data_IF_549094003772
#
_entry.id   IF_549094003772
#
_cell.length_a   1.000
_cell.length_b   1.000
_cell.length_c   1.000
_cell.angle_alpha   90.00
_cell.angle_beta   90.00
_cell.angle_gamma   90.00
#
_symmetry.space_group_name_H-M   'P 1'
#
loop_
_entity.id
_entity.type
_entity.pdbx_description
1 polymer ?
#
# COMPACT_ATOMS: atom_id res chain seq x y z
N UNK A 1 -7.94 -13.09 -6.09
CA UNK A 1 -7.42 -14.13 -7.54
C UNK A 1 -7.03 -15.34 -6.96
N UNK A 2 -7.12 -16.32 -7.70
CA UNK A 2 -6.39 -17.72 -7.42
C UNK A 2 -5.11 -17.55 -7.37
N UNK A 3 -4.11 -17.06 -7.61
CA UNK A 3 -2.46 -16.95 -7.49
C UNK A 3 -2.61 -16.62 -5.66
N UNK A 4 -3.41 -15.83 -5.45
CA UNK A 4 -3.17 -15.29 -4.34
C UNK A 4 -3.42 -16.85 -3.55
N UNK A 5 -4.11 -17.29 -3.55
CA UNK A 5 -4.72 -18.64 -2.61
C UNK A 5 -3.24 -19.42 -2.66
N UNK A 6 -2.70 -19.19 -2.95
CA UNK A 6 -1.12 -20.04 -3.89
C UNK A 6 0.42 -18.91 -3.18
N UNK A 7 0.25 -18.32 -2.77
CA UNK A 7 0.67 -17.28 -2.14
C UNK A 7 1.10 -17.24 -0.59
N UNK A 8 2.11 -17.99 0.11
CA UNK A 8 1.84 -17.53 1.41
C UNK A 8 2.21 -16.25 1.94
N UNK A 9 3.10 -15.64 1.27
CA UNK A 9 3.88 -14.62 2.00
C UNK A 9 3.85 -13.22 0.58
N UNK A 10 3.80 -12.22 0.58
CA UNK A 10 4.39 -11.33 -0.19
C UNK A 10 5.31 -10.21 0.02
N UNK A 11 6.78 -10.81 -0.51
CA UNK A 11 7.42 -9.68 -0.19
C UNK A 11 7.54 -8.29 -1.37
N UNK A 12 7.03 -8.15 -2.10
CA UNK A 12 6.67 -7.21 -2.84
C UNK A 12 5.50 -7.28 -3.41
N UNK A 13 4.46 -6.25 -3.30
CA UNK A 13 3.30 -5.85 -3.81
C UNK A 13 3.65 -5.25 -4.74
N UNK A 14 2.95 -4.93 -6.40
CA UNK A 14 2.52 -3.64 -7.26
C UNK A 14 1.46 -3.75 -7.73
N UNK A 15 0.77 -2.35 -7.36
CA UNK A 15 -0.38 -2.24 -7.88
C UNK A 15 -0.75 -1.24 -8.80
N UNK A 16 -0.09 -1.91 -10.05
CA UNK A 16 -0.84 -0.64 -11.06
C UNK A 16 -2.01 -1.31 -11.97
N UNK A 17 -3.07 -1.01 -11.46
CA UNK A 17 -4.58 -1.20 -11.66
C UNK A 17 -5.64 -0.70 -12.12
N UNK A 18 -6.83 -0.91 -12.23
CA UNK A 18 -7.97 0.35 -12.63
C UNK A 18 -8.23 1.32 -12.11
N UNK A 19 -7.09 2.09 -10.91
CA UNK A 19 -7.01 3.14 -10.59
C UNK A 19 -8.14 4.25 -9.80
N UNK A 20 -9.41 2.96 -9.44
CA UNK A 20 -10.11 3.44 -8.66
C UNK A 20 -10.08 2.90 -7.36
N UNK A 21 -10.81 3.70 -6.51
CA UNK A 21 -10.84 3.59 -5.09
C UNK A 21 -11.04 2.53 -4.66
N UNK A 22 -12.67 1.77 -5.01
CA UNK A 22 -12.91 0.58 -4.46
C UNK A 22 -11.92 -0.79 -5.22
N UNK A 23 -11.39 -0.82 -6.74
CA UNK A 23 -9.93 -1.59 -7.12
C UNK A 23 -8.93 -1.28 -6.17
N UNK A 24 -8.62 -0.55 -5.61
CA UNK A 24 -7.12 -0.20 -5.35
C UNK A 24 -6.99 -0.73 -3.55
N UNK A 25 -8.14 -0.21 -2.77
CA UNK A 25 -8.61 -1.34 -1.44
C UNK A 25 -8.86 -2.55 -1.37
N UNK A 26 -9.41 -3.00 -2.55
CA UNK A 26 -9.75 -4.33 -2.43
C UNK A 26 -8.51 -5.14 -2.67
N UNK A 27 -7.97 -4.38 -3.58
CA UNK A 27 -6.24 -5.50 -3.77
C UNK A 27 -5.51 -5.00 -2.79
N UNK A 28 -5.39 -4.02 -1.94
CA UNK A 28 -4.35 -3.56 -0.86
C UNK A 28 -5.39 -4.81 0.13
N UNK A 29 -6.17 -4.59 0.60
CA UNK A 29 -6.81 -5.60 1.68
C UNK A 29 -7.20 -7.40 1.25
N UNK A 30 -6.86 -7.40 0.50
CA UNK A 30 -6.61 -9.02 -0.22
C UNK A 30 -5.15 -9.37 0.08
N UNK A 31 -4.40 -8.36 -0.44
CA UNK A 31 -2.54 -9.17 -0.07
C UNK A 31 -2.29 -8.88 1.43
N UNK A 32 -3.06 -8.12 2.17
CA UNK A 32 -2.58 -7.59 3.63
C UNK A 32 -2.57 -8.88 4.53
N UNK A 33 -3.35 -9.94 4.25
CA UNK A 33 -3.45 -10.80 5.38
C UNK A 33 -2.10 -11.87 4.97
N UNK A 34 -1.48 -11.59 3.89
CA UNK A 34 0.09 -12.43 3.49
C UNK A 34 1.41 -11.23 3.54
N UNK A 35 1.05 -9.95 3.99
CA UNK A 35 2.08 -9.52 4.47
C UNK A 35 2.50 -9.73 5.95
N UNK A 36 4.15 -9.55 5.58
CA UNK A 36 4.98 -9.68 6.50
C UNK A 36 5.61 -8.58 6.93
N UNK A 37 6.50 -8.53 8.12
CA UNK A 37 7.63 -7.29 8.37
C UNK A 37 8.51 -6.71 7.47
N UNK A 38 8.76 -7.66 6.72
CA UNK A 38 9.53 -7.15 5.33
C UNK A 38 8.79 -7.12 3.85
N UNK A 39 7.41 -6.99 4.25
CA UNK A 39 6.70 -6.68 2.85
C UNK A 39 7.26 -5.49 2.47
N UNK A 40 6.92 -4.75 1.18
CA UNK A 40 6.52 -3.66 0.37
C UNK A 40 5.73 -3.58 -0.33
N UNK A 41 4.12 -2.64 -0.12
CA UNK A 41 3.28 -2.62 -1.12
C UNK A 41 3.52 -1.09 -1.88
N UNK A 42 3.38 -1.40 -3.22
CA UNK A 42 3.66 -0.30 -4.25
C UNK A 42 2.46 0.25 -4.55
N UNK A 43 1.99 1.43 -4.70
CA UNK A 43 0.88 1.74 -5.28
C UNK A 43 1.53 2.72 -6.36
N UNK A 44 0.90 2.07 -7.65
CA UNK A 44 0.90 3.77 -8.97
C UNK A 44 0.17 4.49 -8.99
N UNK A 45 0.27 5.91 -9.33
CA UNK A 45 -0.78 6.75 -9.78
C UNK A 45 -1.96 7.45 -8.32
N UNK A 46 -1.24 7.55 -6.75
CA UNK A 46 -1.47 7.80 -5.95
C UNK A 46 -2.28 9.19 -6.09
N UNK A 47 -1.87 10.06 -6.85
CA UNK A 47 -2.66 11.44 -7.32
C UNK A 47 -2.64 11.16 -8.56
N UNK A 48 -3.49 10.38 -9.77
CA UNK A 48 -4.03 10.07 -10.66
C UNK A 48 -5.65 10.92 -10.75
N UNK A 49 -6.18 10.55 -9.52
CA UNK A 49 -7.93 11.02 -9.26
C UNK A 49 -8.05 11.15 -8.31
N UNK A 50 -9.01 11.98 -7.42
CA UNK A 50 -9.63 12.20 -6.09
C UNK A 50 -10.05 10.74 -5.46
N UNK A 51 -10.51 10.24 -6.04
CA UNK A 51 -10.64 8.14 -5.45
C UNK A 51 -9.31 7.46 -5.34
N UNK A 52 -8.68 7.83 -6.28
CA UNK A 52 -7.28 7.37 -6.07
C UNK A 52 -6.17 8.47 -4.52
N UNK A 53 -6.48 9.61 -4.73
CA UNK A 53 -5.88 10.30 -3.60
C UNK A 53 -6.74 9.84 -2.05
N UNK A 54 -7.77 9.60 -1.97
CA UNK A 54 -8.38 9.19 -0.69
C UNK A 54 -8.35 7.72 -0.81
N UNK A 55 -7.86 6.56 -1.01
CA UNK A 55 -6.98 5.32 -1.52
C UNK A 55 -6.09 5.26 -0.70
N UNK A 56 -5.34 6.35 -1.01
CA UNK A 56 -3.80 6.37 -0.72
C UNK A 56 -4.10 7.10 0.70
N UNK A 57 -4.69 7.87 1.26
CA UNK A 57 -5.15 8.28 2.10
C UNK A 57 -5.84 7.32 3.41
N UNK A 58 -6.30 6.43 2.76
CA UNK A 58 -6.99 5.17 3.73
C UNK A 58 -6.11 3.92 3.88
N UNK A 59 -5.32 3.83 3.06
CA UNK A 59 -3.98 2.64 2.73
C UNK A 59 -3.48 3.09 4.24
N UNK A 60 -2.59 4.65 4.46
CA UNK A 60 -2.01 4.78 4.91
C UNK A 60 -2.28 5.03 6.00
N UNK A 61 -3.44 5.13 6.17
CA UNK A 61 -4.27 5.23 7.89
C UNK A 61 -4.51 3.40 8.30
N UNK A 62 -4.18 2.64 7.73
CA UNK A 62 -4.74 0.98 8.44
C UNK A 62 -3.10 0.94 9.18
N UNK A 63 -3.85 0.23 10.60
CA UNK A 63 -2.91 -0.30 11.48
C UNK A 63 -1.99 -0.67 11.27
N UNK A 64 -1.94 -1.63 10.52
CA UNK A 64 -0.91 -2.84 10.11
C UNK A 64 0.56 -1.79 9.40
N UNK A 65 0.19 -0.83 8.30
CA UNK A 65 1.10 0.58 7.58
C UNK A 65 1.76 1.16 9.13
N UNK A 66 2.75 0.65 9.13
CA UNK A 66 4.06 1.67 10.25
C UNK A 66 4.33 2.65 9.54
N UNK A 67 4.88 2.65 8.17
CA UNK A 67 5.78 3.33 7.25
C UNK A 67 4.95 3.71 6.21
N UNK A 68 4.65 4.48 5.18
CA UNK A 68 4.55 5.01 3.86
C UNK A 68 5.33 6.35 3.49
N UNK A 69 5.71 6.13 2.32
CA UNK A 69 6.10 7.37 1.98
C UNK A 69 5.26 7.71 0.17
N UNK A 70 5.06 8.84 0.37
CA UNK A 70 4.62 9.51 -0.61
C UNK A 70 6.19 10.16 -1.52
N UNK A 71 5.65 9.55 -3.04
CA UNK A 71 6.44 9.48 -3.59
C UNK A 71 6.14 10.57 -5.54
N UNK A 72 4.81 11.24 -4.87
CA UNK A 72 4.10 11.73 -5.95
C UNK A 72 3.24 11.07 -6.77
N UNK A 73 4.04 10.34 -7.99
CA UNK A 73 3.69 9.42 -8.47
C UNK A 73 3.32 7.69 -8.34
N UNK A 74 4.57 7.78 -7.12
CA UNK A 74 4.37 6.32 -6.21
C UNK A 74 3.91 6.36 -5.06
N UNK A 75 3.11 5.47 -4.53
CA UNK A 75 3.07 5.42 -2.65
C UNK A 75 3.95 4.36 -2.40
N UNK A 76 4.26 4.15 -1.20
CA UNK A 76 5.05 3.22 -0.86
C UNK A 76 4.27 2.59 0.78
N UNK A 77 4.01 1.28 1.16
CA UNK A 77 3.82 1.30 2.43
C UNK A 77 4.68 0.19 2.82
N UNK A 78 5.02 0.09 4.50
CA UNK A 78 5.96 -0.85 5.25
C UNK A 78 4.91 -1.12 6.12
N UNK A 79 5.44 -2.57 6.44
CA UNK A 79 4.89 -3.27 8.18
C UNK A 79 6.07 -3.49 9.04
N UNK A 80 6.72 -2.86 9.52
CA UNK A 80 7.94 -2.71 10.23
C UNK A 80 7.32 -2.82 11.75
N UNK A 81 7.61 -3.55 12.34
CA UNK A 81 7.37 -3.99 13.34
C UNK A 81 8.14 -3.35 14.71
N UNK A 82 9.27 -3.07 14.47
CA UNK A 82 10.54 -2.08 14.69
C UNK A 82 10.11 -0.56 14.56
N UNK A 83 9.08 -0.17 13.94
CA UNK A 83 8.79 1.26 13.61
C UNK A 83 7.74 1.27 15.14
N UNK A 84 8.04 1.96 16.11
CA UNK A 84 7.12 2.35 17.12
C UNK A 84 6.05 3.49 17.26
N UNK A 85 6.45 4.32 16.04
CA UNK A 85 5.46 5.52 16.09
C UNK A 85 5.33 5.79 14.27
N UNK A 86 4.06 5.45 14.02
CA UNK A 86 3.36 5.57 12.87
C UNK A 86 4.24 6.67 12.06
N UNK A 87 4.95 6.69 11.10
CA UNK A 87 5.45 7.61 9.82
C UNK A 87 5.17 7.39 8.84
N UNK A 88 4.78 9.17 8.07
CA UNK A 88 4.57 9.26 6.38
C UNK A 88 5.76 10.22 6.16
N UNK A 89 6.03 10.03 5.36
CA UNK A 89 7.42 10.89 4.56
C UNK A 89 6.52 11.20 3.52
N UNK A 90 6.54 12.05 3.17
CA UNK A 90 6.18 12.87 1.48
C UNK A 90 8.01 13.45 1.11
N UNK A 91 7.97 12.62 0.04
CA UNK A 91 9.12 13.50 -0.64
C UNK A 91 8.77 14.74 -1.45
N UNK A 92 9.47 16.04 -1.17
CA UNK A 92 8.97 17.07 -1.76
C UNK A 92 10.48 17.45 -2.99
N UNK A 93 10.25 17.03 -4.11
CA UNK A 93 11.00 17.16 -5.26
C UNK A 93 10.32 18.15 -6.29
#
# INVERSE_FOLDING_TARGET
>A
PEILSNINTIDVLYIDGNHTYESTLKYFNMALSKATNDSVFVFDDIYWSVGMTRAWNEIKKDPKVTLSIDAFYFGFVFFKTEVKEKVDLRILI
#
